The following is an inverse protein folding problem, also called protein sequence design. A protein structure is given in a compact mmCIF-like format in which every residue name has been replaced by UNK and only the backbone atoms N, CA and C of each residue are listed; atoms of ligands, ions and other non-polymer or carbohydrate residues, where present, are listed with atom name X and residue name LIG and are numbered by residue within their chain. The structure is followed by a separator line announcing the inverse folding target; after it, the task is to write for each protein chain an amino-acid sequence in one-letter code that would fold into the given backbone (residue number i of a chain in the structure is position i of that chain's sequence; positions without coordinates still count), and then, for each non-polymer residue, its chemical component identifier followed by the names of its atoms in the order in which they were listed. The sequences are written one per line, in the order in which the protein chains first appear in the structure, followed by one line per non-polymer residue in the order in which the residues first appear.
data_IF_735714102883
#
_entry.id   IF_735714102883
#
_cell.length_a   1.000
_cell.length_b   1.000
_cell.length_c   1.000
_cell.angle_alpha   90.00
_cell.angle_beta   90.00
_cell.angle_gamma   90.00
#
_symmetry.space_group_name_H-M   'P 1'
#
loop_
_entity.id
_entity.type
_entity.pdbx_description
1 polymer ?
#
# COMPACT_ATOMS: atom_id res chain seq x y z
N UNK A 1 -10.35 4.69 -9.53
CA UNK A 1 -10.61 3.47 -9.26
C UNK A 1 -11.70 2.86 -9.97
N UNK A 2 -11.57 1.34 -10.03
CA UNK A 2 -12.35 0.65 -10.48
C UNK A 2 -13.31 -0.24 -9.88
N UNK A 3 -14.36 -0.97 -9.90
CA UNK A 3 -14.68 -2.30 -9.18
C UNK A 3 -13.56 -3.42 -9.68
N UNK A 4 -13.33 -4.24 -8.63
CA UNK A 4 -12.88 -5.29 -8.42
C UNK A 4 -13.33 -6.44 -8.02
N UNK A 5 -13.77 -6.48 -6.85
CA UNK A 5 -15.17 -7.80 -6.52
C UNK A 5 -15.34 -7.75 -4.88
N UNK A 6 -16.05 -8.59 -4.22
CA UNK A 6 -16.12 -8.95 -2.61
C UNK A 6 -15.01 -9.80 -1.98
N UNK A 7 -14.87 -9.21 -1.05
CA UNK A 7 -14.00 -10.46 -0.30
C UNK A 7 -14.54 -11.65 0.35
N UNK A 8 -14.06 -12.89 -0.38
CA UNK A 8 -14.22 -14.19 -0.45
C UNK A 8 -14.13 -14.62 1.63
N UNK A 9 -12.57 -14.56 1.65
CA UNK A 9 -11.72 -15.07 2.71
C UNK A 9 -10.73 -14.74 2.90
N UNK A 10 -9.78 -14.98 4.10
CA UNK A 10 -8.44 -14.73 4.03
C UNK A 10 -8.13 -16.10 4.36
N UNK A 11 -7.15 -16.49 2.94
CA UNK A 11 -6.26 -17.31 3.08
C UNK A 11 -5.26 -17.88 4.16
N UNK A 12 -5.12 -18.85 4.76
CA UNK A 12 -3.75 -19.56 5.94
C UNK A 12 -2.57 -18.85 5.43
N UNK A 13 -2.43 -18.81 4.32
CA UNK A 13 -0.89 -17.82 3.69
C UNK A 13 -0.98 -16.70 4.16
N UNK A 14 -2.12 -16.19 4.71
CA UNK A 14 -2.20 -14.55 5.02
C UNK A 14 -2.52 -13.76 3.50
N UNK A 15 -2.94 -14.41 2.55
CA UNK A 15 -3.54 -13.60 1.42
C UNK A 15 -5.13 -13.03 1.26
N UNK A 16 -5.52 -12.16 0.80
CA UNK A 16 -7.08 -12.16 0.97
C UNK A 16 -7.31 -12.65 -0.46
N UNK A 17 -8.67 -13.26 -0.25
CA UNK A 17 -9.02 -14.13 -1.42
C UNK A 17 -10.25 -13.00 -2.16
N UNK A 18 -10.58 -13.07 -2.97
CA UNK A 18 -11.37 -12.18 -3.90
C UNK A 18 -12.23 -12.66 -4.94
N UNK A 19 -13.52 -12.45 -5.07
CA UNK A 19 -13.97 -13.36 -6.10
C UNK A 19 -14.35 -11.77 -6.90
N UNK A 20 -14.23 -11.86 -7.93
CA UNK A 20 -14.30 -11.44 -9.23
C UNK A 20 -15.01 -11.41 -10.61
N UNK A 21 -15.43 -10.36 -11.23
CA UNK A 21 -16.10 -11.41 -12.40
C UNK A 21 -15.07 -10.69 -13.98
N UNK A 22 -14.21 -9.71 -13.13
CA UNK A 22 -12.99 -9.03 -14.64
C UNK A 22 -12.03 -9.79 -13.99
N UNK A 23 -10.84 -9.93 -15.11
CA UNK A 23 -9.16 -9.66 -14.90
C UNK A 23 -8.46 -8.30 -14.47
N UNK A 24 -8.13 -8.12 -13.56
CA UNK A 24 -7.50 -6.76 -12.49
C UNK A 24 -6.42 -6.72 -13.88
N UNK A 25 -5.11 -5.44 -13.57
CA UNK A 25 -4.42 -5.49 -13.97
C UNK A 25 -2.96 -6.42 -12.88
N UNK A 26 -2.29 -6.79 -13.21
CA UNK A 26 -1.35 -7.13 -12.08
C UNK A 26 -0.68 -6.34 -11.33
N UNK A 27 -0.38 -6.10 -9.88
CA UNK A 27 0.77 -5.48 -8.82
C UNK A 27 -0.21 -4.14 -8.71
N UNK A 28 -1.45 -4.05 -9.43
CA UNK A 28 -1.96 -2.68 -8.96
C UNK A 28 -2.56 -2.99 -7.74
N UNK A 29 -2.66 -1.95 -6.85
CA UNK A 29 -3.28 -1.23 -5.63
C UNK A 29 -5.14 -1.44 -5.41
N UNK A 30 -4.88 -2.35 -4.32
CA UNK A 30 -6.17 -2.78 -3.83
C UNK A 30 -6.82 -2.12 -3.04
N UNK A 31 -7.79 -1.23 -2.68
CA UNK A 31 -9.02 -0.13 -1.65
C UNK A 31 -9.93 -0.67 -1.41
N UNK A 32 -10.13 -0.49 0.12
CA UNK A 32 -11.45 -0.68 0.60
C UNK A 32 -12.45 0.31 0.25
N UNK A 33 -14.02 0.59 0.45
CA UNK A 33 -15.01 1.50 -0.05
C UNK A 33 -14.34 2.97 0.78
N UNK A 34 -13.35 2.94 1.75
CA UNK A 34 -13.39 4.24 2.51
C UNK A 34 -11.86 4.22 1.52
N UNK A 35 -11.93 4.43 0.96
CA UNK A 35 -10.05 4.56 0.19
C UNK A 35 -8.92 4.20 0.67
N UNK A 36 -9.05 3.05 1.71
CA UNK A 36 -7.88 2.70 2.38
C UNK A 36 -7.43 2.04 1.96
N UNK A 37 -5.91 2.10 1.51
CA UNK A 37 -5.16 0.88 0.63
C UNK A 37 -4.55 0.27 2.04
N UNK A 38 -5.31 -1.25 1.28
CA UNK A 38 -5.17 -2.91 1.45
C UNK A 38 -4.05 -3.41 1.13
N UNK A 39 -3.91 -3.29 -0.18
CA UNK A 39 -2.52 -4.03 -0.82
C UNK A 39 -2.44 -4.32 -2.14
N UNK A 40 -1.82 -5.12 -2.69
CA UNK A 40 -1.72 -5.09 -4.02
C UNK A 40 -2.25 -6.51 -4.73
N UNK A 41 -2.53 -6.20 -5.53
CA UNK A 41 -2.88 -7.73 -6.73
C UNK A 41 -1.84 -8.74 -7.12
N UNK A 42 -1.68 -9.55 -6.86
CA UNK A 42 -0.61 -11.06 -6.93
C UNK A 42 -1.00 -12.01 -7.64
N UNK A 43 -1.78 -12.75 -7.75
CA UNK A 43 -1.83 -13.58 -9.10
C UNK A 43 -4.09 -13.75 -9.09
N UNK A 44 -3.87 -14.20 -10.04
CA UNK A 44 -5.17 -14.10 -10.88
C UNK A 44 -5.46 -15.99 -10.86
N UNK A 45 -6.53 -16.55 -10.48
CA UNK A 45 -6.72 -18.04 -10.46
C UNK A 45 -7.98 -18.81 -10.74
N UNK A 46 -8.41 -19.66 -10.94
CA UNK A 46 -9.47 -20.31 -11.75
C UNK A 46 -10.52 -19.99 -12.34
N UNK A 47 -12.04 -20.00 -12.30
CA UNK A 47 -12.94 -20.32 -13.71
C UNK A 47 -12.46 -18.90 -14.33
N UNK A 48 -12.63 -19.18 -15.28
CA UNK A 48 -12.76 -18.02 -16.76
C UNK A 48 -13.51 -16.72 -16.33
N UNK A 49 -14.58 -17.60 -16.14
CA UNK A 49 -15.56 -16.27 -16.13
C UNK A 49 -16.06 -15.51 -14.77
N UNK A 50 -15.55 -16.28 -13.84
CA UNK A 50 -15.57 -15.64 -12.32
C UNK A 50 -14.40 -16.20 -11.95
N UNK A 51 -13.17 -15.57 -11.51
CA UNK A 51 -11.80 -15.86 -11.21
C UNK A 51 -11.46 -15.20 -9.94
N UNK A 52 -10.78 -15.97 -9.49
CA UNK A 52 -10.54 -15.50 -7.79
C UNK A 52 -8.69 -14.67 -7.51
N UNK A 53 -8.76 -14.02 -7.12
CA UNK A 53 -7.58 -13.01 -7.00
C UNK A 53 -7.50 -13.09 -5.71
N UNK A 54 -6.08 -13.40 -5.54
CA UNK A 54 -5.26 -13.04 -4.19
C UNK A 54 -4.55 -12.15 -4.46
N UNK A 55 -5.00 -11.27 -3.15
CA UNK A 55 -3.95 -9.66 -2.99
C UNK A 55 -3.09 -10.05 -1.45
N UNK A 56 -1.78 -9.56 -1.84
CA UNK A 56 -1.15 -9.19 -0.79
C UNK A 56 -0.98 -8.39 -0.29
N UNK A 57 -1.37 -8.28 1.40
CA UNK A 57 -1.83 -7.36 2.33
C UNK A 57 -0.51 -6.53 3.01
N UNK A 58 -0.61 -5.45 2.85
CA UNK A 58 0.34 -4.79 2.98
C UNK A 58 0.52 -4.93 5.01
N UNK A 59 1.60 -4.95 5.82
CA UNK A 59 2.05 -4.77 7.03
C UNK A 59 1.49 -4.23 7.94
N UNK A 60 0.78 -2.97 7.16
CA UNK A 60 -0.15 -1.49 8.35
C UNK A 60 -1.35 -2.39 8.55
N UNK A 61 -1.93 -3.46 7.55
CA UNK A 61 -3.19 -3.55 7.32
C UNK A 61 -3.17 -4.43 8.53
N UNK A 62 -4.52 -4.44 9.58
CA UNK A 62 -5.08 -5.79 10.40
C UNK A 62 -5.52 -6.87 9.59
N UNK A 63 -5.14 -8.01 9.71
CA UNK A 63 -5.38 -9.12 9.41
C UNK A 63 -6.62 -9.73 9.82
N UNK A 64 -7.35 -9.45 10.74
CA UNK A 64 -8.00 -10.10 11.64
C UNK A 64 -9.50 -8.90 11.42
N UNK A 65 -9.57 -7.41 11.34
CA UNK A 65 -10.31 -6.79 10.87
C UNK A 65 -11.16 -7.44 9.21
N UNK A 66 -9.79 -7.67 8.31
CA UNK A 66 -10.51 -8.54 7.02
C UNK A 66 -11.26 -9.66 7.46
N UNK A 67 -10.91 -10.25 7.81
CA UNK A 67 -11.58 -11.84 7.70
C UNK A 67 -12.78 -11.41 8.49
N UNK A 68 -13.07 -10.70 9.62
CA UNK A 68 -14.56 -10.11 9.64
C UNK A 68 -15.49 -9.20 8.45
N UNK A 69 -14.56 -8.85 7.56
CA UNK A 69 -15.34 -8.20 6.59
C UNK A 69 -15.58 -9.22 5.09
N UNK A 70 -16.28 -9.84 5.21
CA UNK A 70 -16.82 -11.19 4.47
C UNK A 70 -17.66 -10.60 3.59
N UNK A 71 -17.51 -10.96 2.07
CA UNK A 71 -18.44 -10.02 1.35
C UNK A 71 -18.28 -8.16 0.94
N UNK A 72 -17.42 -7.51 1.66
CA UNK A 72 -17.26 -6.26 1.55
C UNK A 72 -16.56 -6.10 0.06
N UNK A 73 -16.67 -4.83 -0.64
CA UNK A 73 -16.73 -4.31 -1.95
C UNK A 73 -15.06 -3.66 -1.81
N UNK A 74 -14.48 -4.41 -2.73
CA UNK A 74 -12.90 -4.07 -3.32
C UNK A 74 -13.05 -3.52 -4.40
N UNK A 75 -12.03 -2.46 -4.63
CA UNK A 75 -11.67 -1.33 -5.69
C UNK A 75 -10.06 -1.74 -6.25
N UNK A 76 -9.64 -1.46 -6.88
CA UNK A 76 -8.25 -1.74 -7.99
C UNK A 76 -8.13 0.00 -8.24
N UNK A 77 -6.81 0.36 -8.55
CA UNK A 77 -6.74 1.33 -8.79
C UNK A 77 -6.08 1.27 -10.50
N UNK A 78 -6.41 2.60 -11.38
CA UNK A 78 -5.76 2.39 -12.63
C UNK A 78 -4.71 2.51 -12.87
N UNK A 79 -3.85 2.78 -14.00
CA UNK A 79 -3.13 2.78 -14.70
C UNK A 79 -2.38 4.28 -14.24
N UNK A 80 -3.85 5.18 -14.97
CA UNK A 80 -2.96 6.30 -14.14
C UNK A 80 -3.22 6.97 -13.02
N UNK A 81 -3.83 6.51 -12.40
CA UNK A 81 -3.96 6.13 -10.32
C UNK A 81 -3.08 5.83 -9.96
N UNK A 82 -2.19 5.16 -10.67
CA UNK A 82 -0.85 4.17 -10.19
C UNK A 82 0.54 5.16 -10.83
N UNK A 83 0.61 5.76 -12.00
CA UNK A 83 1.50 6.65 -11.74
C UNK A 83 1.43 8.19 -11.25
N UNK A 84 0.30 8.61 -10.44
CA UNK A 84 -0.38 10.19 -9.56
C UNK A 84 0.68 9.06 -8.07
N UNK A 85 0.00 7.87 -7.93
CA UNK A 85 0.24 7.45 -6.31
C UNK A 85 1.79 7.02 -6.63
N UNK A 86 2.56 6.72 -7.44
CA UNK A 86 4.00 6.07 -7.25
C UNK A 86 4.61 7.45 -7.53
N UNK A 87 4.11 8.70 -8.26
CA UNK A 87 4.70 10.28 -8.18
C UNK A 87 4.63 11.00 -6.52
N UNK A 88 3.71 10.45 -6.20
CA UNK A 88 3.08 11.36 -4.72
C UNK A 88 4.14 10.19 -3.67
N UNK A 89 4.29 9.17 -3.76
CA UNK A 89 5.40 8.28 -2.94
C UNK A 89 6.54 8.53 -3.32
N UNK A 90 7.29 8.83 -4.37
CA UNK A 90 8.67 9.35 -4.39
C UNK A 90 8.73 10.86 -3.69
N UNK A 91 7.85 11.76 -4.14
CA UNK A 91 8.37 12.93 -3.35
C UNK A 91 7.66 12.79 -2.13
N UNK A 92 7.25 12.17 -1.46
CA UNK A 92 7.23 11.89 0.02
C UNK A 92 8.72 11.74 0.67
N UNK A 93 9.23 10.80 -0.02
CA UNK A 93 10.70 9.98 0.07
C UNK A 93 11.45 11.27 0.41
N UNK A 94 11.67 11.88 -0.66
CA UNK A 94 12.42 12.51 -1.18
C UNK A 94 12.54 14.03 0.01
N UNK A 95 11.34 14.60 0.24
CA UNK A 95 11.08 15.18 1.65
C UNK A 95 11.95 14.74 2.84
N UNK A 96 11.50 13.61 3.11
CA UNK A 96 11.73 13.27 4.07
C UNK A 96 13.48 13.28 4.28
N UNK A 97 14.07 12.39 3.07
CA UNK A 97 15.45 12.44 3.15
C UNK A 97 16.24 14.14 2.92
N UNK A 98 15.80 15.19 2.12
CA UNK A 98 16.24 16.50 2.98
C UNK A 98 16.04 16.82 3.88
N UNK A 99 14.77 16.44 4.70
CA UNK A 99 14.52 16.89 6.31
C UNK A 99 15.08 15.90 7.26
N UNK A 100 16.10 15.10 6.93
CA UNK A 100 17.05 14.27 8.06
C UNK A 100 18.23 14.21 7.41
N UNK A 101 18.85 15.05 6.56
CA UNK A 101 20.03 15.88 6.00
C UNK A 101 20.09 16.94 6.88
N UNK A 102 19.39 17.92 6.71
CA UNK A 102 19.32 19.40 7.33
C UNK A 102 19.36 19.21 8.68
N UNK A 103 18.76 18.41 9.48
CA UNK A 103 18.91 18.21 10.90
C UNK A 103 20.05 17.80 11.25
N UNK A 104 20.86 16.65 10.52
CA UNK A 104 21.80 16.36 10.46
C UNK A 104 22.96 17.39 10.61
N UNK A 105 23.10 18.29 9.96
CA UNK A 105 23.85 19.38 9.69
C UNK A 105 23.69 20.50 10.37
N UNK A 106 22.51 20.76 11.23
CA UNK A 106 21.98 21.43 12.48
C UNK A 106 22.64 20.90 13.58
N UNK A 107 22.64 19.41 13.86
CA UNK A 107 23.39 18.94 15.15
C UNK A 107 24.54 18.88 15.11
N UNK A 108 25.60 18.92 13.87
CA UNK A 108 27.30 18.70 13.91
C UNK A 108 27.62 20.13 13.70
N UNK A 109 26.67 21.39 13.68
CA UNK A 109 27.23 22.75 14.01
C UNK A 109 26.83 22.72 15.32
N UNK A 110 25.73 22.45 16.26
CA UNK A 110 25.67 22.65 17.75
C UNK A 110 26.94 22.06 18.02
N UNK A 111 27.50 20.82 18.06
CA UNK A 111 28.62 20.84 19.10
C UNK A 111 30.16 21.17 18.16
N UNK A 112 30.10 21.69 17.06
CA UNK A 112 31.29 22.28 16.94
C UNK A 112 31.15 23.60 17.42
N UNK A 113 30.15 24.75 17.31
CA UNK A 113 29.89 25.83 18.50
C UNK A 113 30.46 25.28 20.05
N UNK A 114 29.85 24.18 20.49
CA UNK A 114 30.46 24.02 21.79
C UNK A 114 31.70 23.62 22.28
N UNK A 115 32.54 23.05 21.25
CA UNK A 115 33.89 22.93 21.49
C UNK A 115 34.09 23.85 21.28
N UNK A 116 34.15 25.05 21.08
CA UNK A 116 35.07 26.37 20.73
C UNK A 116 34.66 27.23 22.12
N UNK A 117 33.86 26.82 22.75
CA UNK A 117 33.82 27.69 24.12
C UNK A 117 34.30 27.45 24.96
N UNK A 118 34.85 25.95 25.00
CA UNK A 118 35.53 25.69 26.25
C UNK A 118 37.03 25.75 26.27
N UNK A 119 37.76 26.52 25.30
CA UNK A 119 39.08 26.65 25.35
C UNK A 119 39.68 28.24 25.01
#
# INVERSE_FOLDING_TARGET
MKFLGNISHLANSGKLIVKTTKTPPAGAFVFTNDKEKIGKVYSIFGPVKKPYVSVNIFRSVNRRDLESRHGEKLFVSTKNEMDKINKRDKNKRNSRKNSKSNSRKFKSRKSTFKKRRNK
#
